data_IF_727586242933
#
_entry.id   IF_727586242933
#
_cell.length_a   1.000
_cell.length_b   1.000
_cell.length_c   1.000
_cell.angle_alpha   90.00
_cell.angle_beta   90.00
_cell.angle_gamma   90.00
#
_symmetry.space_group_name_H-M   'P 1'
#
loop_
_entity.id
_entity.type
_entity.pdbx_description
1 polymer ?
#
# COMPACT_ATOMS: atom_id res chain seq x y z
N UNK A 1 16.66 -21.51 -23.60
CA UNK A 1 15.10 -20.47 -23.59
C UNK A 1 15.30 -20.00 -22.02
N UNK A 2 15.72 -18.67 -21.76
CA UNK A 2 15.75 -17.87 -20.91
C UNK A 2 14.11 -18.21 -19.90
N UNK A 3 14.22 -19.16 -18.52
CA UNK A 3 13.51 -19.09 -17.67
C UNK A 3 12.98 -18.20 -16.92
N UNK A 4 12.19 -16.98 -16.84
CA UNK A 4 11.51 -16.19 -16.56
C UNK A 4 10.69 -16.80 -15.28
N UNK A 5 10.90 -16.08 -14.14
CA UNK A 5 10.12 -16.49 -12.64
C UNK A 5 8.55 -16.72 -13.63
N UNK A 6 8.28 -17.41 -12.74
CA UNK A 6 6.53 -17.93 -12.95
C UNK A 6 5.86 -16.19 -11.78
N UNK A 7 5.21 -16.11 -12.19
CA UNK A 7 4.59 -15.06 -11.42
C UNK A 7 2.78 -14.99 -11.24
N UNK A 8 2.43 -15.00 -9.67
CA UNK A 8 1.66 -15.28 -9.52
C UNK A 8 0.70 -13.94 -9.04
N UNK A 9 -0.01 -13.08 -9.66
CA UNK A 9 -1.33 -12.18 -9.22
C UNK A 9 -2.10 -12.42 -8.92
N UNK A 10 -1.53 -11.80 -7.48
CA UNK A 10 -3.14 -11.52 -6.84
C UNK A 10 -3.60 -10.18 -6.26
N UNK A 11 -4.89 -9.89 -6.56
CA UNK A 11 -5.64 -9.08 -6.29
C UNK A 11 -7.05 -9.17 -5.45
N UNK A 12 -6.68 -8.47 -4.54
CA UNK A 12 -8.19 -8.25 -3.59
C UNK A 12 -8.77 -7.15 -4.05
N UNK A 13 -10.18 -7.20 -3.73
CA UNK A 13 -10.96 -6.81 -4.60
C UNK A 13 -12.22 -6.37 -3.18
N UNK A 14 -12.62 -5.20 -3.22
CA UNK A 14 -14.00 -4.70 -2.49
C UNK A 14 -14.99 -3.76 -2.95
N UNK A 15 -15.85 -4.70 -3.80
CA UNK A 15 -17.33 -3.97 -3.96
C UNK A 15 -17.10 -2.43 -4.75
N UNK A 16 -16.01 -3.29 -6.26
CA UNK A 16 -15.56 -2.40 -7.02
C UNK A 16 -15.07 -3.06 -8.33
N UNK A 17 -16.33 -3.90 -8.70
CA UNK A 17 -16.40 -4.86 -10.08
C UNK A 17 -15.79 -4.09 -11.51
N UNK A 18 -16.17 -2.63 -11.44
CA UNK A 18 -15.49 -2.14 -12.44
C UNK A 18 -14.47 -1.62 -12.56
N UNK A 19 -13.35 -1.25 -11.38
CA UNK A 19 -12.08 -1.02 -11.31
C UNK A 19 -11.25 -2.48 -11.85
N UNK A 20 -12.24 -3.40 -10.66
CA UNK A 20 -11.45 -4.92 -11.33
C UNK A 20 -11.34 -5.37 -12.87
N UNK A 21 -12.74 -5.06 -13.52
CA UNK A 21 -12.93 -5.68 -15.32
C UNK A 21 -11.48 -4.83 -15.48
N UNK A 22 -11.73 -2.71 -15.60
CA UNK A 22 -10.50 -2.79 -16.18
C UNK A 22 -9.05 -2.65 -15.62
N UNK A 23 -8.58 -3.48 -14.86
CA UNK A 23 -7.46 -3.90 -13.90
C UNK A 23 -7.08 -5.42 -15.04
N UNK A 24 -7.70 -5.92 -14.90
CA UNK A 24 -8.11 -7.69 -15.76
C UNK A 24 -7.57 -7.47 -17.03
N UNK A 25 -8.70 -6.25 -17.69
CA UNK A 25 -8.00 -6.04 -19.41
C UNK A 25 -6.78 -5.59 -19.46
N UNK A 26 -5.90 -5.06 -18.42
CA UNK A 26 -4.90 -4.64 -18.59
C UNK A 26 -3.72 -6.22 -18.44
N UNK A 27 -4.10 -6.35 -17.43
CA UNK A 27 -3.31 -8.06 -17.24
C UNK A 27 -3.82 -8.98 -18.29
N UNK A 28 -4.20 -9.07 -19.37
CA UNK A 28 -4.56 -9.97 -20.32
C UNK A 28 -3.67 -9.24 -21.61
N UNK A 29 -3.51 -7.99 -21.74
CA UNK A 29 -2.86 -7.24 -22.72
C UNK A 29 -1.39 -7.26 -22.28
N UNK A 30 -0.78 -7.98 -20.76
CA UNK A 30 0.68 -8.46 -20.55
C UNK A 30 1.61 -8.86 -21.45
N UNK A 31 2.97 -8.40 -22.11
CA UNK A 31 3.68 -9.39 -23.05
C UNK A 31 4.21 -10.44 -22.10
N UNK A 32 4.61 -10.78 -21.55
CA UNK A 32 4.73 -11.89 -20.25
C UNK A 32 3.57 -11.89 -19.62
N UNK A 33 2.78 -13.34 -19.84
CA UNK A 33 1.51 -13.29 -19.14
C UNK A 33 1.76 -14.03 -17.52
N UNK A 34 1.21 -13.68 -16.51
CA UNK A 34 0.81 -14.41 -15.58
C UNK A 34 1.05 -16.08 -15.58
N UNK A 35 1.52 -16.87 -14.34
CA UNK A 35 0.85 -18.13 -14.03
C UNK A 35 -0.42 -18.05 -13.98
N UNK A 36 -1.11 -17.34 -13.04
CA UNK A 36 -2.09 -17.12 -12.55
C UNK A 36 -2.57 -16.00 -12.13
N UNK A 37 -4.10 -15.56 -11.78
CA UNK A 37 -4.42 -14.52 -11.16
C UNK A 37 -5.22 -15.22 -10.44
N UNK A 38 -5.10 -14.68 -8.90
CA UNK A 38 -6.38 -14.82 -7.48
C UNK A 38 -7.19 -14.33 -7.29
N UNK A 39 -8.31 -13.68 -7.61
CA UNK A 39 -8.97 -12.87 -7.18
C UNK A 39 -9.32 -12.96 -5.67
N UNK A 40 -9.21 -11.71 -4.66
CA UNK A 40 -9.46 -12.24 -3.65
C UNK A 40 -10.61 -11.27 -2.98
N UNK A 41 -12.13 -11.78 -2.96
CA UNK A 41 -13.50 -11.13 -3.21
C UNK A 41 -13.93 -10.58 -1.76
N UNK A 42 -13.62 -9.71 -0.84
CA UNK A 42 -13.87 -8.89 0.26
C UNK A 42 -15.63 -8.80 0.30
N UNK A 43 -15.86 -8.57 -0.91
CA UNK A 43 -17.26 -7.99 -0.66
C UNK A 43 -18.34 -8.87 -0.10
N UNK A 44 -19.69 -8.44 0.32
CA UNK A 44 -20.18 -9.06 0.85
C UNK A 44 -20.92 -9.36 0.54
N UNK A 45 -21.31 -9.54 -0.76
CA UNK A 45 -22.33 -9.95 -2.03
C UNK A 45 -21.28 -10.71 -3.11
N UNK A 46 -19.82 -10.10 -3.08
CA UNK A 46 -19.55 -11.25 -3.67
C UNK A 46 -19.63 -10.29 -5.51
N UNK A 47 -19.74 -9.34 -5.36
CA UNK A 47 -19.30 -8.12 -6.34
C UNK A 47 -18.66 -8.96 -7.85
N UNK A 48 -17.24 -9.07 -7.17
CA UNK A 48 -16.40 -9.74 -8.25
C UNK A 48 -16.84 -11.12 -8.72
N UNK A 49 -17.25 -11.90 -8.71
CA UNK A 49 -17.57 -13.45 -9.34
C UNK A 49 -18.48 -12.57 -10.74
N UNK A 50 -18.92 -11.81 -10.82
CA UNK A 50 -19.63 -12.28 -12.45
C UNK A 50 -18.57 -11.50 -13.26
N UNK A 51 -17.41 -10.52 -12.71
CA UNK A 51 -16.65 -10.02 -13.28
C UNK A 51 -15.71 -11.14 -14.02
N UNK A 52 -15.26 -11.66 -12.84
CA UNK A 52 -14.17 -13.21 -13.33
C UNK A 52 -14.68 -14.00 -13.92
N UNK A 53 -16.31 -14.50 -14.06
CA UNK A 53 -17.03 -15.58 -15.22
C UNK A 53 -16.11 -14.80 -16.08
N UNK A 54 -16.98 -13.31 -16.30
CA UNK A 54 -17.00 -13.15 -17.72
C UNK A 54 -15.62 -12.82 -18.25
N UNK A 55 -14.38 -13.10 -17.53
CA UNK A 55 -13.00 -13.18 -18.13
C UNK A 55 -12.22 -14.49 -18.41
N UNK A 56 -12.86 -15.40 -17.91
CA UNK A 56 -12.48 -16.56 -17.74
C UNK A 56 -12.20 -17.15 -19.12
N UNK A 57 -12.46 -16.94 -20.30
CA UNK A 57 -12.30 -17.69 -21.33
C UNK A 57 -11.48 -16.41 -22.03
N UNK A 58 -11.19 -15.51 -21.78
CA UNK A 58 -9.87 -14.83 -21.66
C UNK A 58 -8.33 -15.12 -21.48
N UNK A 59 -8.70 -15.25 -20.02
CA UNK A 59 -7.48 -15.81 -19.47
C UNK A 59 -7.17 -17.25 -19.95
N UNK A 60 -8.20 -17.89 -20.12
CA UNK A 60 -7.97 -19.28 -20.85
C UNK A 60 -6.99 -19.06 -22.16
N UNK A 61 -7.25 -18.51 -22.81
CA UNK A 61 -6.68 -17.72 -24.18
C UNK A 61 -4.87 -17.93 -24.24
N UNK A 62 -5.25 -17.24 -23.07
CA UNK A 62 -3.14 -16.56 -22.63
C UNK A 62 -2.65 -17.46 -21.63
N UNK A 63 -3.06 -18.53 -21.81
CA UNK A 63 -2.44 -20.01 -20.81
C UNK A 63 -2.19 -19.80 -19.42
N UNK A 64 -3.33 -18.68 -18.84
CA UNK A 64 -3.01 -17.86 -17.22
C UNK A 64 -4.42 -18.74 -16.85
N UNK A 65 -4.44 -19.11 -15.70
CA UNK A 65 -4.90 -19.42 -14.75
C UNK A 65 -5.92 -18.29 -14.04
N UNK A 66 -7.39 -18.39 -14.18
CA UNK A 66 -8.12 -16.86 -13.42
C UNK A 66 -8.52 -17.91 -12.02
N UNK A 67 -8.80 -17.49 -10.98
CA UNK A 67 -9.22 -18.04 -9.95
C UNK A 67 -10.33 -16.38 -9.24
N UNK A 68 -11.36 -16.97 -8.77
CA UNK A 68 -11.88 -16.59 -7.84
C UNK A 68 -12.26 -17.25 -6.39
N UNK A 69 -11.83 -16.33 -5.59
CA UNK A 69 -11.67 -17.25 -3.88
C UNK A 69 -12.35 -15.57 -3.15
N UNK A 70 -13.41 -16.28 -2.53
CA UNK A 70 -14.39 -15.56 -1.56
C UNK A 70 -13.72 -14.95 -0.13
N UNK A 71 -13.46 -13.98 0.32
CA UNK A 71 -12.73 -13.76 1.13
C UNK A 71 -13.23 -13.27 2.36
N UNK A 72 -12.57 -13.98 3.56
CA UNK A 72 -13.41 -13.92 5.19
C UNK A 72 -13.41 -12.84 5.10
N UNK A 73 -13.62 -11.23 4.83
CA UNK A 73 -14.25 -10.29 5.33
C UNK A 73 -13.61 -9.15 6.52
N UNK A 74 -11.87 -9.99 6.61
CA UNK A 74 -11.44 -9.87 7.54
C UNK A 74 -10.43 -8.32 7.13
N UNK A 75 -10.37 -7.67 5.45
CA UNK A 75 -9.67 -6.53 4.81
C UNK A 75 -8.98 -7.52 4.75
N UNK A 76 -7.74 -6.33 3.89
CA UNK A 76 -6.76 -6.07 2.91
C UNK A 76 -6.01 -7.10 3.27
N UNK A 77 -5.18 -7.56 4.46
CA UNK A 77 -4.32 -7.93 4.94
C UNK A 77 -4.08 -9.49 4.74
N UNK A 78 -5.53 -9.97 5.13
CA UNK A 78 -5.84 -10.77 5.20
C UNK A 78 -6.69 -11.78 3.83
N UNK A 79 -6.76 -10.82 2.88
CA UNK A 79 -6.89 -11.31 1.97
C UNK A 79 -5.76 -10.94 0.67
N UNK A 80 -4.65 -10.66 1.19
CA UNK A 80 -3.27 -10.81 0.62
C UNK A 80 -2.77 -12.01 1.52
N UNK A 81 -3.19 -12.29 2.51
CA UNK A 81 -2.44 -13.82 2.88
C UNK A 81 -3.01 -15.24 2.24
N UNK A 82 -4.87 -14.69 2.18
CA UNK A 82 -4.99 -15.72 1.48
C UNK A 82 -4.59 -15.81 0.09
N UNK A 83 -4.45 -15.17 -0.64
CA UNK A 83 -4.03 -15.19 -1.86
C UNK A 83 -2.59 -15.86 -1.95
N UNK A 84 -1.74 -15.31 -1.13
CA UNK A 84 -0.41 -15.96 -0.95
C UNK A 84 -0.65 -17.74 -1.09
N UNK A 85 -1.37 -18.36 0.06
CA UNK A 85 -1.59 -19.64 0.48
C UNK A 85 -2.41 -20.31 -0.94
N UNK A 86 -2.49 -20.12 -1.74
CA UNK A 86 -3.28 -20.17 -2.72
C UNK A 86 -2.40 -20.52 -4.40
N UNK A 87 -1.58 -19.73 -4.44
CA UNK A 87 -0.27 -19.34 -5.02
C UNK A 87 0.80 -20.29 -5.69
N UNK A 88 1.10 -20.31 -6.88
CA UNK A 88 1.88 -21.38 -7.25
C UNK A 88 3.72 -20.90 -7.84
N UNK A 89 3.13 -19.42 -8.22
CA UNK A 89 4.32 -18.82 -8.86
C UNK A 89 5.67 -18.96 -8.06
N UNK A 90 6.90 -18.71 -8.38
CA UNK A 90 8.24 -18.29 -8.14
C UNK A 90 7.97 -16.91 -7.30
N UNK A 91 6.97 -16.09 -7.65
CA UNK A 91 7.01 -14.35 -7.37
C UNK A 91 5.53 -14.41 -7.26
N UNK A 92 5.45 -13.46 -6.22
CA UNK A 92 4.18 -12.97 -6.14
C UNK A 92 3.93 -11.34 -6.35
N UNK A 93 2.96 -11.19 -7.34
CA UNK A 93 2.46 -9.57 -7.63
C UNK A 93 1.26 -9.48 -6.95
N UNK A 94 1.29 -7.96 -6.73
CA UNK A 94 -0.01 -7.90 -5.65
C UNK A 94 -0.05 -6.69 -6.71
N UNK A 95 -2.03 -6.66 -6.55
CA UNK A 95 -1.97 -5.05 -7.33
C UNK A 95 -3.28 -5.17 -6.46
N UNK A 96 -3.76 -3.54 -6.40
CA UNK A 96 -5.07 -2.95 -6.14
C UNK A 96 -5.58 -2.88 -7.34
N UNK A 97 -7.15 -3.39 -7.15
CA UNK A 97 -8.15 -3.42 -7.99
C UNK A 97 -8.29 -2.11 -8.71
N UNK A 98 -8.18 -0.67 -8.44
CA UNK A 98 -7.88 0.02 -9.30
C UNK A 98 -6.95 0.72 -9.79
N UNK A 99 -5.76 -0.24 -10.10
CA UNK A 99 -4.63 -0.04 -11.20
C UNK A 99 -4.64 -0.64 -12.42
N UNK A 100 -3.98 0.57 -13.32
CA UNK A 100 -3.73 0.11 -14.82
C UNK A 100 -2.06 -0.28 -14.89
N UNK A 101 -2.02 -1.13 -15.61
CA UNK A 101 -0.70 -1.78 -16.15
C UNK A 101 -0.07 -1.43 -17.34
N UNK A 102 1.07 -0.51 -17.45
CA UNK A 102 1.48 -1.07 -18.88
C UNK A 102 1.83 -1.94 -19.28
N UNK A 103 2.30 -2.25 -20.65
CA UNK A 103 2.12 -3.79 -21.28
C UNK A 103 3.40 -4.69 -20.76
N UNK A 104 4.48 -4.21 -20.43
CA UNK A 104 5.19 -4.75 -20.27
C UNK A 104 5.80 -5.06 -18.82
N UNK A 105 4.92 -4.62 -17.56
CA UNK A 105 4.90 -4.40 -16.35
C UNK A 105 5.47 -6.20 -15.64
N UNK A 106 4.39 -7.07 -15.89
CA UNK A 106 4.67 -8.49 -15.40
C UNK A 106 6.32 -8.84 -15.59
N UNK A 107 6.54 -9.08 -17.11
CA UNK A 107 7.92 -9.32 -17.64
C UNK A 107 9.02 -8.50 -17.33
N UNK A 108 8.38 -7.10 -17.07
CA UNK A 108 9.72 -6.42 -16.54
C UNK A 108 10.26 -6.30 -15.25
N UNK A 109 9.24 -6.70 -13.93
CA UNK A 109 9.23 -7.51 -12.40
C UNK A 109 9.77 -8.95 -12.86
N UNK A 110 9.25 -9.87 -13.63
CA UNK A 110 10.21 -10.89 -13.43
C UNK A 110 11.50 -10.70 -14.25
N UNK A 111 11.59 -10.71 -15.03
CA UNK A 111 12.82 -9.91 -15.46
C UNK A 111 14.35 -9.66 -14.38
N UNK A 112 13.07 -8.24 -13.60
CA UNK A 112 14.75 -8.20 -13.18
C UNK A 112 15.20 -8.79 -11.33
N UNK A 113 14.24 -9.64 -10.86
CA UNK A 113 14.24 -10.62 -10.17
C UNK A 113 15.22 -11.85 -10.59
N UNK A 114 15.06 -12.54 -11.65
CA UNK A 114 15.94 -13.05 -12.03
C UNK A 114 17.39 -12.51 -12.17
N UNK A 115 17.46 -11.07 -12.92
CA UNK A 115 18.70 -10.68 -12.75
C UNK A 115 19.33 -10.18 -12.07
N UNK A 116 18.62 -10.46 -10.70
CA UNK A 116 19.18 -9.84 -9.45
C UNK A 116 18.73 -10.72 -8.55
N UNK A 117 19.50 -12.32 -8.52
CA UNK A 117 19.45 -13.06 -7.53
C UNK A 117 18.67 -12.65 -5.76
N UNK A 118 20.21 -11.41 -5.50
CA UNK A 118 19.67 -11.06 -4.20
C UNK A 118 18.34 -10.65 -3.88
N UNK A 119 17.94 -10.08 -4.61
CA UNK A 119 16.73 -9.13 -4.70
C UNK A 119 15.78 -9.67 -4.27
N UNK A 120 14.56 -9.51 -3.21
CA UNK A 120 13.72 -10.27 -2.24
C UNK A 120 12.56 -9.58 -2.73
N UNK A 121 12.48 -8.19 -2.93
CA UNK A 121 11.34 -7.37 -3.56
C UNK A 121 11.81 -6.29 -4.84
N UNK A 122 10.65 -6.15 -5.64
CA UNK A 122 10.52 -4.89 -6.19
C UNK A 122 9.23 -4.25 -6.74
N UNK A 123 9.29 -2.72 -6.93
CA UNK A 123 8.11 -2.39 -6.97
C UNK A 123 8.59 -1.89 -8.54
N UNK A 124 7.43 -1.51 -9.29
CA UNK A 124 7.60 -0.75 -10.86
C UNK A 124 7.16 1.26 -10.33
N UNK A 125 7.16 1.44 -11.05
CA UNK A 125 6.97 3.40 -10.97
C UNK A 125 5.42 3.29 -11.11
N UNK A 126 4.93 3.90 -10.08
CA UNK A 126 3.41 4.09 -9.29
C UNK A 126 3.25 5.77 -10.00
N UNK A 127 2.34 5.84 -10.68
CA UNK A 127 2.05 7.07 -11.23
C UNK A 127 0.37 7.33 -10.67
N UNK A 128 -0.23 8.03 -9.58
CA UNK A 128 -1.41 8.44 -9.46
C UNK A 128 -2.42 9.41 -10.43
N UNK A 129 -3.48 8.91 -10.74
CA UNK A 129 -4.39 9.92 -11.19
C UNK A 129 -5.45 11.03 -10.64
N UNK A 130 -5.05 10.86 -9.85
CA UNK A 130 -5.30 12.25 -8.66
C UNK A 130 -4.67 13.57 -8.99
N UNK A 131 -6.01 14.37 -9.48
CA UNK A 131 -5.37 15.66 -10.10
C UNK A 131 -5.11 16.45 -8.74
N UNK A 132 -3.63 16.15 -8.98
CA UNK A 132 -3.15 17.39 -8.17
C UNK A 132 -3.31 18.60 -9.34
N UNK A 133 -4.07 19.61 -8.56
CA UNK A 133 -3.84 21.05 -9.20
C UNK A 133 -2.79 21.16 -8.82
N UNK A 134 -1.66 21.61 -10.50
CA UNK A 134 -1.12 22.12 -10.21
C UNK A 134 -0.80 23.12 -9.50
N UNK A 135 -0.11 22.79 -8.45
CA UNK A 135 0.73 23.93 -7.14
C UNK A 135 1.79 23.66 -8.10
N UNK A 136 2.60 25.20 -8.12
CA UNK A 136 3.59 25.83 -8.98
C UNK A 136 4.74 24.56 -8.37
N UNK A 137 5.40 24.51 -9.22
CA UNK A 137 6.97 23.80 -8.85
C UNK A 137 7.56 24.35 -7.16
N UNK A 138 7.52 26.02 -7.57
CA UNK A 138 7.98 26.41 -6.00
C UNK A 138 7.19 25.94 -4.48
N UNK A 139 5.74 26.17 -4.72
CA UNK A 139 4.93 26.16 -3.44
C UNK A 139 5.06 24.26 -3.30
N UNK A 140 5.23 23.37 -4.45
CA UNK A 140 5.18 21.67 -3.90
C UNK A 140 6.98 21.93 -3.28
N UNK A 141 7.90 22.57 -3.52
CA UNK A 141 9.35 22.87 -3.07
C UNK A 141 9.14 22.90 -1.75
N UNK A 142 8.71 24.48 -1.41
CA UNK A 142 8.29 24.71 -0.04
C UNK A 142 7.21 24.00 0.98
N UNK A 143 5.89 23.48 0.50
CA UNK A 143 5.42 21.85 1.17
C UNK A 143 6.20 20.84 1.17
N UNK A 144 7.16 20.50 0.80
CA UNK A 144 7.98 18.76 0.47
C UNK A 144 8.65 19.76 1.89
N UNK A 145 9.92 20.97 1.69
CA UNK A 145 10.58 21.71 2.62
C UNK A 145 10.11 21.25 4.16
N UNK A 146 8.77 21.88 4.53
CA UNK A 146 7.83 22.24 5.80
C UNK A 146 7.60 20.65 6.52
N UNK A 147 7.23 19.93 5.25
CA UNK A 147 6.98 18.03 5.51
C UNK A 147 8.04 17.58 5.99
N UNK A 148 9.17 17.78 5.60
CA UNK A 148 10.68 17.48 5.90
C UNK A 148 11.18 17.96 7.13
N UNK A 149 11.25 19.06 7.48
CA UNK A 149 11.00 19.92 8.55
C UNK A 149 10.39 18.75 9.67
N UNK A 150 9.51 18.88 9.32
CA UNK A 150 8.49 18.51 10.60
C UNK A 150 8.21 16.57 10.72
N UNK A 151 9.15 16.14 10.59
CA UNK A 151 9.11 14.61 9.90
C UNK A 151 8.03 13.66 9.38
N UNK A 152 7.27 14.36 8.31
CA UNK A 152 6.30 14.33 7.91
C UNK A 152 6.38 13.17 6.80
N UNK A 153 5.82 12.61 6.36
CA UNK A 153 6.08 11.85 4.87
C UNK A 153 5.56 13.20 3.72
N UNK A 154 7.03 13.03 2.67
CA UNK A 154 6.98 14.19 1.81
C UNK A 154 7.60 13.23 0.33
N UNK A 155 7.31 14.49 -1.08
CA UNK A 155 8.28 13.62 -2.22
C UNK A 155 9.70 13.99 -2.39
N UNK A 156 10.53 12.89 -2.61
CA UNK A 156 11.67 13.46 -3.16
C UNK A 156 12.71 12.05 -4.58
N UNK A 157 13.63 12.66 -5.06
CA UNK A 157 13.85 12.50 -6.37
C UNK A 157 14.17 10.90 -6.51
N UNK A 158 13.86 9.95 -6.37
CA UNK A 158 14.15 8.74 -6.12
C UNK A 158 15.16 8.21 -4.74
N UNK A 159 13.96 8.86 -3.77
CA UNK A 159 14.08 8.19 -2.55
C UNK A 159 12.51 7.23 -2.51
N UNK A 160 12.51 6.27 -1.50
CA UNK A 160 11.65 5.82 -0.99
C UNK A 160 12.08 4.68 0.09
N UNK A 161 11.66 5.63 1.49
CA UNK A 161 12.81 5.17 2.61
C UNK A 161 11.37 5.49 3.83
N UNK A 162 11.62 5.18 4.24
CA UNK A 162 10.96 5.28 5.95
C UNK A 162 11.87 6.29 7.24
N UNK A 163 11.56 7.40 7.51
CA UNK A 163 12.04 8.30 8.30
C UNK A 163 11.99 7.49 9.82
N UNK A 164 12.38 8.49 10.96
CA UNK A 164 12.65 8.00 12.08
C UNK A 164 11.30 7.90 12.85
N UNK A 165 10.12 9.11 12.45
CA UNK A 165 9.05 9.16 12.84
C UNK A 165 7.81 7.91 12.44
N UNK A 166 8.52 6.91 11.45
CA UNK A 166 7.69 5.80 10.50
C UNK A 166 6.73 6.39 9.56
N UNK A 167 7.15 7.83 8.98
CA UNK A 167 6.15 8.07 7.62
C UNK A 167 7.37 8.13 6.73
N UNK A 168 6.75 7.95 5.70
CA UNK A 168 7.77 7.45 4.24
C UNK A 168 7.68 8.80 3.61
N UNK A 169 9.47 8.22 2.91
CA UNK A 169 9.49 9.07 1.73
C UNK A 169 9.12 8.72 0.41
N UNK A 170 8.44 9.32 -0.37
CA UNK A 170 8.16 8.64 -1.75
C UNK A 170 9.09 9.62 -2.70
N UNK A 171 8.95 8.64 -4.12
CA UNK A 171 9.74 9.07 -5.27
C UNK A 171 8.67 10.35 -5.76
N UNK A 172 8.78 11.38 -6.20
CA UNK A 172 8.38 12.55 -7.09
C UNK A 172 8.67 11.66 -8.46
N UNK A 173 9.91 11.52 -8.79
CA UNK A 173 10.18 10.81 -10.06
C UNK A 173 10.87 9.95 -10.00
N UNK A 174 11.04 9.00 -10.37
CA UNK A 174 12.22 7.75 -10.31
C UNK A 174 12.59 7.14 -11.79
N UNK A 175 13.68 7.78 -11.83
CA UNK A 175 14.47 8.12 -12.94
C UNK A 175 15.82 6.62 -13.26
N UNK A 176 15.90 6.05 -12.29
CA UNK A 176 17.11 4.82 -12.09
C UNK A 176 16.56 3.89 -11.48
N UNK A 177 16.94 2.59 -11.53
CA UNK A 177 16.73 1.83 -10.05
C UNK A 177 17.20 2.03 -8.98
N UNK A 178 16.76 1.92 -7.54
CA UNK A 178 17.15 2.09 -6.29
C UNK A 178 17.07 1.13 -5.75
N UNK A 179 17.93 1.46 -4.11
CA UNK A 179 17.60 -0.02 -3.30
C UNK A 179 16.79 0.88 -2.40
N UNK A 180 15.49 0.97 -1.94
CA UNK A 180 14.61 0.92 -1.07
C UNK A 180 14.06 0.30 0.09
N UNK A 181 13.43 1.13 1.62
CA UNK A 181 13.13 0.53 2.51
C UNK A 181 11.97 -0.07 2.71
N UNK A 182 10.83 0.09 1.78
CA UNK A 182 9.64 0.05 1.51
C UNK A 182 9.19 -0.64 0.24
N UNK A 183 7.91 -1.01 0.14
CA UNK A 183 7.37 -1.04 -0.99
C UNK A 183 6.19 -0.82 -0.99
N UNK A 184 5.46 -0.17 -2.01
CA UNK A 184 4.24 0.15 -1.84
C UNK A 184 3.24 -1.67 -1.90
N UNK A 185 1.64 -0.72 -2.59
CA UNK A 185 0.53 -2.04 -2.15
C UNK A 185 0.60 -2.99 -3.86
N UNK A 186 1.64 -2.18 -4.41
CA UNK A 186 1.31 -2.71 -6.03
C UNK A 186 2.56 -3.01 -6.21
N UNK A 187 3.22 -4.15 -5.54
CA UNK A 187 4.68 -4.61 -5.63
C UNK A 187 4.91 -6.29 -6.18
N UNK A 188 6.13 -6.61 -6.10
CA UNK A 188 6.16 -8.61 -6.44
C UNK A 188 7.50 -8.26 -5.68
N UNK A 189 7.43 -9.71 -5.00
CA UNK A 189 8.34 -10.35 -3.71
C UNK A 189 8.36 -11.57 -4.40
N UNK A 190 9.23 -12.03 -3.87
CA UNK A 190 9.70 -13.62 -4.28
C UNK A 190 9.09 -14.22 -3.09
N UNK A 191 8.37 -15.61 -3.17
CA UNK A 191 7.81 -16.46 -2.98
C UNK A 191 8.06 -16.85 -1.52
N UNK A 192 9.54 -17.01 -1.92
CA UNK A 192 10.12 -17.56 -0.39
C UNK A 192 9.66 -16.46 0.47
N UNK A 193 9.80 -15.15 0.31
CA UNK A 193 9.94 -13.85 1.54
C UNK A 193 8.32 -14.64 2.44
N UNK A 194 7.61 -15.35 1.98
CA UNK A 194 6.12 -15.48 2.75
C UNK A 194 6.29 -16.89 3.23
N UNK A 195 7.76 -17.59 3.25
CA UNK A 195 7.50 -18.82 4.60
C UNK A 195 8.11 -18.52 6.14
N UNK A 196 8.18 -16.71 5.86
CA UNK A 196 8.58 -16.64 7.50
C UNK A 196 7.95 -14.84 7.60
N UNK A 197 7.42 -14.54 6.70
CA UNK A 197 6.40 -13.33 6.78
C UNK A 197 5.06 -13.53 6.28
N UNK A 198 4.48 -12.81 7.04
CA UNK A 198 2.96 -12.25 6.33
C UNK A 198 2.68 -10.93 6.99
N UNK A 199 1.53 -10.69 5.87
CA UNK A 199 0.91 -9.27 6.12
C UNK A 199 -0.11 -9.66 8.04
N UNK A 200 0.41 -8.54 8.60
CA UNK A 200 -0.58 -8.16 9.86
C UNK A 200 -1.84 -8.38 9.95
N UNK A 201 -2.76 -9.19 10.06
CA UNK A 201 -4.14 -9.46 10.26
C UNK A 201 -4.79 -8.29 11.21
N UNK A 202 -3.98 -7.92 11.86
CA UNK A 202 -4.38 -6.49 13.17
C UNK A 202 -4.77 -5.84 12.44
N UNK A 203 -4.02 -5.23 10.65
CA UNK A 203 -4.48 -3.97 10.29
C UNK A 203 -5.60 -4.26 9.63
N UNK A 204 -7.04 -3.94 10.08
CA UNK A 204 -8.29 -4.77 9.15
C UNK A 204 -8.46 -3.41 8.37
N UNK A 205 -10.27 -4.01 7.48
CA UNK A 205 -10.11 -3.54 6.33
C UNK A 205 -9.24 -2.88 5.01
N UNK A 206 -9.17 -1.69 4.76
CA UNK A 206 -8.63 -1.15 3.70
C UNK A 206 -6.80 -1.07 4.10
N UNK A 207 -6.62 -1.57 5.69
CA UNK A 207 -4.98 -1.97 5.86
C UNK A 207 -4.09 -0.82 5.92
N UNK A 208 -4.49 0.52 6.04
CA UNK A 208 -3.84 1.79 6.19
C UNK A 208 -2.68 1.16 6.77
N UNK A 209 -1.33 1.49 6.16
CA UNK A 209 -0.01 0.98 6.77
C UNK A 209 0.64 -0.24 6.40
N UNK A 210 -0.21 -1.66 6.01
CA UNK A 210 0.12 -2.47 6.02
C UNK A 210 1.51 -3.14 4.58
N UNK A 211 0.95 -1.96 3.81
CA UNK A 211 2.16 -2.08 3.29
C UNK A 211 3.38 -1.59 3.62
N UNK A 212 3.46 -0.63 4.75
CA UNK A 212 4.89 -0.29 4.73
C UNK A 212 5.14 -1.34 6.15
N UNK A 213 4.19 -1.61 6.96
CA UNK A 213 4.57 -2.68 7.96
C UNK A 213 4.68 -3.89 7.25
N UNK A 214 4.65 -4.47 6.55
CA UNK A 214 4.94 -5.93 5.70
C UNK A 214 6.22 -5.34 5.50
N UNK A 215 6.54 -4.17 4.11
CA UNK A 215 7.84 -4.45 3.69
C UNK A 215 8.79 -4.24 4.27
N UNK A 216 8.71 -3.41 5.45
CA UNK A 216 9.88 -2.54 6.29
C UNK A 216 9.74 -4.52 7.66
N UNK A 217 9.42 -4.95 7.77
CA UNK A 217 10.20 -6.27 8.11
C UNK A 217 10.65 -7.16 7.13
N UNK A 218 10.44 -6.93 5.99
CA UNK A 218 11.13 -7.36 5.07
C UNK A 218 12.41 -6.86 4.65
N UNK A 219 12.49 -5.55 4.98
CA UNK A 219 13.98 -5.00 4.62
C UNK A 219 14.82 -5.27 6.17
N UNK A 220 14.23 -4.98 6.86
CA UNK A 220 14.73 -5.37 8.39
C UNK A 220 15.43 -7.43 8.19
N UNK A 221 14.55 -7.70 7.54
CA UNK A 221 15.22 -9.23 7.53
C UNK A 221 16.22 -9.08 6.41
N UNK A 222 16.20 -8.48 5.19
CA UNK A 222 16.78 -8.38 4.03
C UNK A 222 17.75 -7.40 3.85
N UNK A 223 17.99 -6.49 4.56
CA UNK A 223 18.42 -5.13 4.46
C UNK A 223 19.34 -4.93 2.67
N UNK A 224 18.98 -3.88 1.94
CA UNK A 224 19.27 -3.61 0.70
C UNK A 224 18.72 -4.61 -0.65
N UNK A 225 17.79 -5.39 -0.18
CA UNK A 225 17.57 -6.14 -1.21
C UNK A 225 15.96 -5.80 -1.85
N UNK A 226 15.26 -4.48 -1.08
CA UNK A 226 14.10 -4.17 -1.70
C UNK A 226 14.60 -3.22 -2.93
N UNK A 227 13.67 -3.04 -3.93
CA UNK A 227 14.36 -2.69 -5.03
C UNK A 227 12.83 -1.37 -5.65
N UNK A 228 12.94 -0.46 -6.35
CA UNK A 228 12.12 0.15 -7.43
C UNK A 228 12.78 0.30 -8.75
N UNK A 229 12.01 -0.01 -9.54
CA UNK A 229 12.74 0.05 -11.15
C UNK A 229 11.73 0.91 -11.71
N UNK A 230 12.63 2.32 -12.60
CA UNK A 230 11.22 3.37 -13.37
C UNK A 230 11.05 2.60 -14.91
N UNK A 231 11.01 1.95 -15.42
CA UNK A 231 11.02 1.13 -16.35
C UNK A 231 9.56 0.55 -16.61
N UNK A 232 9.38 0.11 -15.42
CA UNK A 232 7.86 -1.10 -15.43
C UNK A 232 7.13 0.13 -14.31
N UNK A 233 5.86 0.37 -15.34
CA UNK A 233 4.91 1.75 -15.19
C UNK A 233 3.47 1.00 -14.63
N UNK A 234 3.14 1.37 -13.52
CA UNK A 234 1.57 1.05 -12.98
C UNK A 234 0.79 2.83 -12.90
N UNK A 235 -0.03 2.57 -13.44
CA UNK A 235 -1.63 3.89 -13.14
C UNK A 235 -2.15 3.88 -11.87
N UNK A 236 -2.14 4.48 -10.62
CA UNK A 236 -3.21 4.03 -10.14
C UNK A 236 -4.15 5.06 -9.82
N UNK A 237 -5.78 4.63 -10.15
CA UNK A 237 -6.74 5.18 -10.49
C UNK A 237 -7.48 6.36 -9.10
N UNK A 238 -7.09 5.89 -8.23
CA UNK A 238 -7.15 6.15 -7.04
C UNK A 238 -8.40 6.47 -6.90
N UNK A 239 -9.50 5.29 -7.04
CA UNK A 239 -10.84 5.23 -7.31
C UNK A 239 -11.97 5.96 -6.05
N UNK A 240 -12.96 6.61 -6.60
CA UNK A 240 -13.65 7.30 -5.34
C UNK A 240 -14.73 6.33 -4.71
N UNK A 241 -14.81 4.76 -5.31
CA UNK A 241 -15.69 3.87 -4.73
C UNK A 241 -15.39 3.26 -3.51
N UNK A 242 -16.41 2.76 -3.10
CA UNK A 242 -16.01 2.05 -1.84
C UNK A 242 -14.73 2.81 -0.76
N UNK A 243 -14.97 4.17 -0.28
CA UNK A 243 -14.36 4.68 0.25
C UNK A 243 -14.88 4.83 1.25
N UNK A 244 -13.74 5.06 2.52
CA UNK A 244 -14.20 4.88 4.14
C UNK A 244 -14.72 6.52 4.67
N UNK A 245 -16.07 6.55 5.20
CA UNK A 245 -16.07 7.77 5.64
C UNK A 245 -15.12 8.77 6.54
N UNK A 246 -14.75 9.92 6.46
CA UNK A 246 -13.88 10.82 6.58
C UNK A 246 -13.15 10.96 8.00
N UNK A 247 -14.12 10.33 9.17
CA UNK A 247 -13.93 9.76 10.35
C UNK A 247 -13.04 8.98 10.49
N UNK A 248 -13.62 7.74 9.87
CA UNK A 248 -13.35 6.58 10.45
C UNK A 248 -11.39 6.26 9.54
N UNK A 249 -11.49 6.89 8.24
CA UNK A 249 -9.81 7.14 7.88
C UNK A 249 -9.12 7.80 8.36
N UNK A 250 -9.62 8.93 8.73
CA UNK A 250 -8.70 9.29 10.33
C UNK A 250 -8.36 8.80 11.22
N UNK A 251 -8.89 7.98 11.72
CA UNK A 251 -8.73 6.88 13.13
C UNK A 251 -8.37 5.80 12.73
N UNK A 252 -8.55 5.54 11.71
CA UNK A 252 -7.44 4.33 10.91
C UNK A 252 -6.20 4.75 10.96
N UNK A 253 -6.15 5.63 9.88
CA UNK A 253 -4.84 6.33 9.69
C UNK A 253 -3.67 6.66 10.50
N UNK A 254 -4.44 7.17 12.19
CA UNK A 254 -3.77 7.62 12.89
C UNK A 254 -3.22 6.32 13.53
N UNK A 255 -4.36 5.18 14.30
CA UNK A 255 -4.39 4.09 15.55
C UNK A 255 -3.41 3.34 14.64
N UNK A 256 -3.23 2.74 13.15
CA UNK A 256 -2.51 2.27 12.66
C UNK A 256 -1.04 2.93 12.34
N UNK A 257 -0.96 4.10 12.29
CA UNK A 257 0.64 4.97 12.44
C UNK A 257 0.69 4.45 13.91
N UNK A 258 0.59 5.31 14.62
CA UNK A 258 1.14 4.56 16.20
C UNK A 258 1.13 3.12 16.04
N UNK A 259 0.85 2.24 16.02
CA UNK A 259 0.68 0.83 15.53
C UNK A 259 1.77 0.61 15.36
N UNK A 260 2.26 0.34 13.99
CA UNK A 260 3.48 0.33 13.57
C UNK A 260 4.91 0.77 13.55
N UNK A 261 4.19 2.38 13.84
CA UNK A 261 5.79 3.20 14.70
C UNK A 261 6.38 2.25 15.82
N UNK A 262 5.53 1.78 16.45
CA UNK A 262 5.68 1.49 17.98
C UNK A 262 6.30 -0.11 17.65
N UNK A 263 5.52 -0.79 16.82
CA UNK A 263 6.36 -2.64 16.46
C UNK A 263 7.31 -2.06 15.67
N UNK A 264 7.35 -1.47 14.58
CA UNK A 264 8.49 -1.78 13.89
C UNK A 264 9.57 -0.60 13.73
N UNK A 265 9.52 0.46 14.02
CA UNK A 265 9.96 2.02 13.76
C UNK A 265 11.01 2.50 15.44
N UNK A 266 10.47 1.97 16.03
CA UNK A 266 10.68 2.50 17.63
C UNK A 266 12.04 2.51 17.79
N UNK A 267 12.08 0.45 18.11
CA UNK A 267 13.49 -0.10 18.77
C UNK A 267 13.56 0.21 19.59
N UNK A 268 13.36 0.99 20.67
CA UNK A 268 13.51 1.38 21.80
C UNK A 268 14.72 2.62 21.67
N UNK A 269 14.26 3.19 20.94
CA UNK A 269 15.12 4.62 20.34
C UNK A 269 14.56 6.04 20.66
N UNK A 270 15.31 6.55 21.65
CA UNK A 270 14.29 8.42 21.97
C UNK A 270 14.37 9.17 20.96
N UNK A 271 15.41 8.83 19.90
CA UNK A 271 15.61 9.76 18.72
C UNK A 271 14.26 9.37 17.99
N UNK A 272 13.87 8.22 17.85
CA UNK A 272 12.70 8.07 17.13
C UNK A 272 11.29 7.87 17.56
N UNK A 273 11.49 8.17 19.00
CA UNK A 273 10.51 8.69 19.67
C UNK A 273 10.22 10.20 19.75
N UNK A 274 11.15 10.66 19.56
CA UNK A 274 11.34 12.24 19.63
C UNK A 274 10.50 13.00 18.21
N UNK A 275 10.73 11.85 17.16
CA UNK A 275 10.79 12.28 15.60
C UNK A 275 9.79 11.86 15.47
N UNK A 276 8.98 10.78 16.36
CA UNK A 276 7.45 10.78 16.16
C UNK A 276 6.15 11.54 16.83
N UNK A 277 6.82 12.31 18.00
CA UNK A 277 5.89 13.22 18.63
C UNK A 277 6.09 14.45 17.63
N UNK A 278 6.72 14.46 17.54
CA UNK A 278 7.24 15.86 16.53
C UNK A 278 6.44 15.97 15.75
N UNK A 279 6.96 15.06 14.67
CA UNK A 279 5.69 14.37 13.60
C UNK A 279 4.05 14.35 14.19
N UNK A 280 3.97 14.13 14.78
CA UNK A 280 2.24 14.38 15.18
C UNK A 280 1.77 15.77 15.47
N UNK A 281 2.87 16.58 15.92
CA UNK A 281 2.77 18.13 16.04
C UNK A 281 2.98 18.49 15.04
N UNK A 282 3.87 17.98 13.95
CA UNK A 282 3.93 18.52 12.57
C UNK A 282 2.63 18.30 12.09
N UNK A 283 2.06 17.42 11.88
CA UNK A 283 0.72 17.01 11.47
C UNK A 283 -0.49 17.69 11.58
N UNK A 284 -0.58 18.18 13.18
CA UNK A 284 -1.55 18.99 13.67
C UNK A 284 -1.20 20.40 12.85
N UNK A 285 0.05 20.94 13.27
CA UNK A 285 0.17 22.21 12.63
C UNK A 285 -0.14 22.44 10.87
N UNK A 286 0.26 21.21 10.43
CA UNK A 286 -0.49 21.21 8.68
C UNK A 286 -1.29 21.38 8.58
N UNK A 287 -2.54 20.51 9.31
CA UNK A 287 -3.93 20.90 9.49
C UNK A 287 -4.54 22.01 9.68
N UNK A 288 -4.38 22.56 10.81
CA UNK A 288 -4.65 23.81 11.36
C UNK A 288 -4.37 24.99 10.00
N UNK A 289 -3.07 24.88 9.90
CA UNK A 289 -2.32 25.98 9.03
C UNK A 289 -3.37 25.48 7.69
N UNK A 290 -3.36 24.40 6.87
CA UNK A 290 -4.13 24.23 5.93
C UNK A 290 -5.28 25.01 5.97
N UNK A 291 -6.27 24.75 7.04
CA UNK A 291 -7.57 25.14 7.19
C UNK A 291 -7.48 26.82 7.11
N UNK A 292 -6.81 27.81 7.92
CA UNK A 292 -6.61 29.03 7.63
C UNK A 292 -6.63 29.54 6.43
N UNK A 293 -4.89 29.22 5.96
CA UNK A 293 -4.41 29.14 4.44
C UNK A 293 -5.62 29.76 3.27
N UNK A 294 -6.23 28.32 3.75
CA UNK A 294 -6.93 28.06 2.32
C UNK A 294 -8.43 28.32 2.50
N UNK A 295 -8.78 28.84 4.07
CA UNK A 295 -10.33 29.82 4.35
C UNK A 295 -11.28 28.86 4.61
N UNK A 296 -10.91 27.87 5.05
CA UNK A 296 -12.14 26.37 4.27
C UNK A 296 -13.29 26.51 5.71
N UNK A 297 -14.14 26.27 4.48
CA UNK A 297 -15.72 26.51 5.66
C UNK A 297 -15.28 25.58 6.51
N UNK A 298 -16.63 26.33 8.00
CA UNK A 298 -16.65 25.28 9.03
C UNK A 298 -16.80 24.01 8.85
N UNK A 299 -17.62 23.23 8.17
CA UNK A 299 -17.40 21.96 8.09
C UNK A 299 -16.48 21.28 7.87
N UNK A 300 -15.41 21.42 7.81
CA UNK A 300 -14.12 21.48 7.18
C UNK A 300 -12.78 20.87 8.64
N UNK A 301 -13.44 21.47 9.80
CA UNK A 301 -12.62 21.63 11.09
C UNK A 301 -13.35 20.29 11.55
N UNK A 302 -14.37 19.74 10.97
CA UNK A 302 -14.11 18.05 11.98
C UNK A 302 -13.30 17.39 11.70
N UNK A 303 -12.34 17.36 10.36
CA UNK A 303 -11.30 16.89 10.08
C UNK A 303 -10.20 17.30 11.49
N UNK A 304 -9.89 18.54 11.79
CA UNK A 304 -9.13 18.81 13.11
C UNK A 304 -9.75 18.14 14.19
N UNK A 305 -11.33 18.10 14.21
CA UNK A 305 -11.55 17.43 15.75
C UNK A 305 -11.37 16.07 15.81
N UNK A 306 -11.64 15.08 14.50
CA UNK A 306 -11.34 13.68 14.57
C UNK A 306 -10.19 13.68 14.77
N UNK A 307 -9.21 14.51 14.31
CA UNK A 307 -7.64 14.07 14.54
C UNK A 307 -7.50 14.06 15.41
N UNK A 308 -7.49 15.02 16.21
CA UNK A 308 -7.32 15.31 17.88
C UNK A 308 -7.88 14.32 18.47
N UNK A 309 -9.34 14.08 18.22
CA UNK A 309 -10.20 12.73 19.15
C UNK A 309 -9.44 11.16 18.67
N UNK A 310 -8.61 11.17 17.63
CA UNK A 310 -7.59 10.19 16.79
C UNK A 310 -6.38 10.30 17.71
N UNK A 311 -5.99 10.90 18.56
CA UNK A 311 -4.83 10.65 18.95
C UNK A 311 -4.86 10.80 20.27
N UNK A 312 -5.99 11.02 21.00
CA UNK A 312 -6.71 11.00 22.29
C UNK A 312 -6.70 9.31 22.26
N UNK A 313 -7.49 8.87 21.92
CA UNK A 313 -8.01 7.29 21.19
C UNK A 313 -6.57 6.69 21.09
N UNK A 314 -5.34 6.97 20.82
CA UNK A 314 -4.59 6.20 20.55
C UNK A 314 -3.64 6.33 21.95
N UNK A 315 -3.35 7.22 22.49
CA UNK A 315 -2.56 7.66 23.76
C UNK A 315 -3.70 6.99 25.12
N UNK A 316 -4.35 6.95 24.91
CA UNK A 316 -5.40 6.32 26.04
C UNK A 316 -5.17 4.83 25.99
N UNK A 317 -4.70 4.25 24.66
CA UNK A 317 -4.83 2.50 24.33
C UNK A 317 -3.60 2.27 24.00
N UNK A 318 -2.01 3.20 24.23
CA UNK A 318 -1.08 3.29 23.92
C UNK A 318 -0.57 1.69 24.52
N UNK A 319 -0.81 1.18 26.17
CA UNK A 319 -0.94 0.13 26.66
C UNK A 319 -0.55 -1.41 25.40
N UNK A 320 -2.31 -0.89 24.95
CA UNK A 320 -2.76 -2.22 24.14
C UNK A 320 -2.38 -1.69 23.03
N UNK A 321 -1.87 -0.94 22.38
CA UNK A 321 -0.75 -0.89 20.94
C UNK A 321 0.46 -1.28 21.39
N UNK A 322 1.24 -0.65 22.42
CA UNK A 322 2.69 -1.41 23.09
C UNK A 322 2.69 -3.14 22.71
N UNK A 323 1.79 -3.29 23.03
CA UNK A 323 1.08 -4.86 23.03
C UNK A 323 0.21 -5.64 22.21
N UNK A 324 0.79 -4.87 20.98
CA UNK A 324 0.39 -5.28 20.03
C UNK A 324 -1.16 -5.79 19.63
N UNK A 325 -2.27 -4.95 20.38
CA UNK A 325 -3.21 -5.52 20.80
C UNK A 325 -4.61 -4.18 19.79
N UNK A 326 -5.11 -4.94 18.88
CA UNK A 326 -5.53 -3.79 18.51
C UNK A 326 -7.24 -3.86 18.49
N UNK A 327 -7.67 -5.14 19.25
CA UNK A 327 -8.98 -5.02 19.34
C UNK A 327 -10.30 -3.85 20.16
N UNK A 328 -9.41 -3.31 20.92
CA UNK A 328 -10.39 -1.68 21.13
C UNK A 328 -10.72 -1.49 20.06
N UNK A 329 -10.07 -0.91 19.04
CA UNK A 329 -10.18 -0.04 18.00
C UNK A 329 -11.23 -1.33 16.78
N UNK A 330 -10.53 -2.69 16.87
CA UNK A 330 -11.35 -3.19 15.20
C UNK A 330 -12.26 -3.52 15.23
N UNK A 331 -12.88 -3.94 16.65
CA UNK A 331 -14.01 -4.21 17.70
C UNK A 331 -15.24 -3.31 16.68
N UNK A 332 -15.20 -1.93 16.25
CA UNK A 332 -15.78 -0.93 15.79
C UNK A 332 -15.75 -0.91 14.44
N UNK A 333 -15.34 -1.36 13.39
CA UNK A 333 -14.60 -1.17 12.08
C UNK A 333 -16.18 -1.82 11.45
N UNK A 334 -16.60 -3.35 12.24
CA UNK A 334 -17.21 -4.12 11.47
C UNK A 334 -19.15 -3.09 11.88
N UNK A 335 -19.18 -2.37 12.61
CA UNK A 335 -20.38 -1.61 12.16
C UNK A 335 -20.17 -0.49 11.74
#
# INVERSE_FOLDING_TARGET
MNNLLRVSVIVPTRDRPRDLADLLLTIINQTYPPLEVIIVDDSPGGSAKQVVDSFSSKFKFINCRLKYVKGSGDGLPAARNLGVKLSNGDAILFLDDDTLLGRNVIGALATFLRDNPVAVGVQPNIFSLTKNRSKGELAEKFENAVYKALMLAYREKNNLTIRRSGASVFPNNLTKVISVQRLSGCCCYRHEVFSELSFDTNLKRWGFMEDLDFSYRVYKKYPGHLYAIPYAKIIHKASGEARLPTRLSIYMTTIYWFYVFFKDVFEASMLNLIAFLWALTGNLVTNVGGLIIKRKPKREWWGLIYLLGSYATAFRNLKNILMQRLEFFNKNLNR
#
